data_IF_932951539085
#
_entry.id   IF_932951539085
#
_cell.length_a   1.000
_cell.length_b   1.000
_cell.length_c   1.000
_cell.angle_alpha   90.00
_cell.angle_beta   90.00
_cell.angle_gamma   90.00
#
_symmetry.space_group_name_H-M   'P 1'
#
loop_
_entity.id
_entity.type
_entity.pdbx_description
1 polymer ?
#
# COMPACT_ATOMS: atom_id res chain seq x y z
N UNK A 1 -4.26 8.31 16.04
CA UNK A 1 -3.70 7.06 15.52
C UNK A 1 -1.64 6.49 15.15
N UNK A 2 -1.77 5.44 15.33
CA UNK A 2 -0.74 4.96 15.20
C UNK A 2 -0.37 4.68 14.00
N UNK A 3 0.33 5.16 13.00
CA UNK A 3 0.76 4.59 11.72
C UNK A 3 2.21 3.17 11.25
N UNK A 4 1.39 2.68 11.36
CA UNK A 4 2.71 1.61 11.08
C UNK A 4 2.96 1.75 9.63
N UNK A 5 4.43 1.69 9.24
CA UNK A 5 4.73 1.83 8.12
C UNK A 5 6.12 0.90 7.73
N UNK A 6 6.22 0.57 6.09
CA UNK A 6 7.85 0.07 5.88
C UNK A 6 8.95 1.12 6.29
N UNK A 7 10.13 0.62 6.85
CA UNK A 7 11.37 1.80 6.48
C UNK A 7 11.46 2.43 5.52
N UNK A 8 10.98 1.72 4.52
CA UNK A 8 11.75 2.11 2.87
C UNK A 8 10.65 3.51 2.88
N UNK A 9 9.27 3.96 3.35
CA UNK A 9 8.89 4.89 2.95
C UNK A 9 9.48 6.31 3.52
N UNK A 10 10.50 6.10 4.29
CA UNK A 10 11.17 7.13 4.64
C UNK A 10 12.64 8.11 3.78
N UNK A 11 12.91 6.99 3.20
CA UNK A 11 14.00 7.11 2.62
C UNK A 11 14.07 6.80 0.72
N UNK A 12 13.04 5.78 0.28
CA UNK A 12 12.78 5.30 -0.91
C UNK A 12 11.80 5.97 -1.92
N UNK A 13 12.29 5.88 -2.80
CA UNK A 13 11.27 6.69 -4.17
C UNK A 13 10.70 5.40 -4.89
N UNK A 14 9.53 5.30 -5.08
CA UNK A 14 8.21 5.98 -4.89
C UNK A 14 7.99 5.89 -2.87
N UNK A 15 8.06 5.64 -2.32
CA UNK A 15 7.32 5.24 -1.06
C UNK A 15 7.20 6.76 -0.27
N UNK A 16 8.47 7.71 -0.16
CA UNK A 16 8.29 8.66 0.52
C UNK A 16 7.16 9.57 0.15
N UNK A 17 7.18 9.89 -1.29
CA UNK A 17 5.69 10.14 -1.99
C UNK A 17 4.09 9.80 -1.42
N UNK A 18 4.40 8.54 -0.91
CA UNK A 18 3.45 7.85 -0.90
C UNK A 18 2.94 8.60 0.91
N UNK A 19 4.04 8.18 1.71
CA UNK A 19 3.61 8.63 2.72
C UNK A 19 3.53 10.69 3.11
N UNK A 20 4.38 11.15 1.95
CA UNK A 20 3.66 12.54 2.21
C UNK A 20 2.01 12.15 2.03
N UNK A 21 1.37 11.84 0.87
CA UNK A 21 0.27 11.74 0.41
C UNK A 21 -0.53 11.17 2.18
N UNK A 22 -0.28 10.34 2.81
CA UNK A 22 -0.92 9.65 3.96
C UNK A 22 -0.77 10.98 4.81
N UNK A 23 0.23 11.68 5.07
CA UNK A 23 0.38 13.12 5.90
C UNK A 23 -0.95 14.34 5.25
N UNK A 24 -1.13 14.38 4.42
CA UNK A 24 -2.02 15.34 3.19
C UNK A 24 -3.54 14.55 3.91
N UNK A 25 -3.31 13.68 4.07
CA UNK A 25 -5.10 12.70 4.32
C UNK A 25 -5.45 12.97 5.78
N UNK A 26 -4.28 12.98 6.49
CA UNK A 26 -4.85 12.92 7.95
C UNK A 26 -4.52 14.31 8.19
N UNK A 27 -4.10 15.30 7.36
CA UNK A 27 -3.85 16.49 7.54
C UNK A 27 -5.70 17.08 7.46
N UNK A 28 -5.90 16.34 6.02
CA UNK A 28 -7.33 17.11 5.69
C UNK A 28 -8.29 16.59 6.33
N UNK A 29 -7.92 15.72 6.94
CA UNK A 29 -9.29 14.76 7.85
C UNK A 29 -8.82 15.25 9.54
N UNK A 30 -8.51 15.95 9.51
CA UNK A 30 -7.72 16.86 11.08
C UNK A 30 -7.62 15.17 11.95
N UNK A 31 -7.09 14.46 11.58
CA UNK A 31 -6.55 12.96 12.00
C UNK A 31 -5.60 12.98 13.05
N UNK A 32 -5.12 13.29 14.23
CA UNK A 32 -4.19 13.53 14.68
C UNK A 32 -3.27 11.96 14.70
N UNK A 33 -1.86 11.67 14.61
CA UNK A 33 -1.26 10.73 13.82
C UNK A 33 0.05 10.82 14.23
N UNK A 34 0.83 9.81 14.71
CA UNK A 34 2.33 9.38 14.85
C UNK A 34 2.96 8.48 14.50
N UNK A 35 4.05 7.89 14.32
CA UNK A 35 4.91 6.85 14.24
C UNK A 35 5.66 6.38 15.54
N UNK A 36 5.84 5.31 15.63
CA UNK A 36 7.17 4.70 16.89
C UNK A 36 8.22 4.52 16.12
N UNK A 37 9.32 4.45 16.90
CA UNK A 37 10.51 3.92 15.93
C UNK A 37 10.50 2.14 16.62
N UNK A 38 9.92 2.14 17.90
CA UNK A 38 9.93 0.53 18.15
C UNK A 38 8.74 -0.59 17.51
N UNK A 39 8.20 0.32 16.31
CA UNK A 39 7.05 -0.31 15.89
C UNK A 39 6.77 0.57 14.46
N UNK A 40 8.20 0.15 13.86
CA UNK A 40 8.63 0.51 12.38
C UNK A 40 8.56 -0.21 11.92
N UNK A 41 8.32 -1.69 11.81
CA UNK A 41 7.75 -2.86 11.10
C UNK A 41 6.90 -3.75 11.63
N UNK A 42 6.43 -4.08 10.32
CA UNK A 42 5.06 -5.45 10.98
C UNK A 42 5.18 -6.23 10.52
N UNK A 43 5.51 -6.86 11.16
CA UNK A 43 6.00 -8.61 11.52
C UNK A 43 6.22 -9.13 9.94
N UNK A 44 6.38 -8.69 9.14
CA UNK A 44 6.25 -9.42 7.46
C UNK A 44 7.57 -10.12 7.42
N UNK A 45 8.60 -9.75 8.06
CA UNK A 45 9.61 -10.29 7.56
C UNK A 45 10.32 -11.85 8.96
N UNK A 46 9.41 -12.18 9.62
CA UNK A 46 9.44 -13.41 10.32
C UNK A 46 7.91 -14.43 9.58
N UNK A 47 7.20 -13.71 9.00
CA UNK A 47 6.79 -14.26 7.81
C UNK A 47 7.48 -14.81 6.87
N UNK A 48 8.43 -14.25 6.33
CA UNK A 48 9.30 -14.64 5.24
C UNK A 48 9.96 -15.55 5.61
N UNK A 49 10.85 -15.48 6.78
CA UNK A 49 11.86 -16.65 7.22
C UNK A 49 10.88 -17.87 7.67
N UNK A 50 9.90 -17.45 8.15
CA UNK A 50 9.20 -18.84 8.62
C UNK A 50 9.29 -18.89 9.97
N UNK A 51 9.78 -17.94 10.56
CA UNK A 51 9.19 -17.41 12.51
C UNK A 51 8.44 -17.04 13.14
N UNK A 52 7.88 -17.71 13.16
CA UNK A 52 6.42 -17.49 14.35
C UNK A 52 6.95 -16.43 15.07
N UNK A 53 8.09 -16.59 16.17
CA UNK A 53 8.74 -15.99 17.15
C UNK A 53 8.98 -14.71 16.50
N UNK A 54 10.15 -14.81 15.44
CA UNK A 54 9.86 -12.87 15.30
C UNK A 54 8.85 -12.37 14.56
N UNK A 55 7.70 -13.22 13.99
CA UNK A 55 6.60 -12.33 13.85
C UNK A 55 5.84 -12.47 15.25
N UNK A 56 5.98 -12.90 16.48
CA UNK A 56 5.07 -12.56 17.63
C UNK A 56 5.92 -11.08 17.93
N UNK A 57 7.03 -11.65 18.21
CA UNK A 57 7.75 -10.13 18.65
C UNK A 57 7.88 -9.08 17.99
N UNK A 58 7.60 -8.66 16.84
CA UNK A 58 7.87 -7.57 16.28
C UNK A 58 5.69 -6.79 15.95
N UNK A 59 5.07 -8.53 16.18
CA UNK A 59 3.23 -7.96 16.66
C UNK A 59 3.03 -7.33 18.14
N UNK A 60 3.94 -7.76 19.05
CA UNK A 60 4.01 -7.40 20.09
C UNK A 60 4.57 -5.94 20.40
N UNK A 61 5.67 -5.44 19.50
CA UNK A 61 6.30 -3.77 19.72
C UNK A 61 4.85 -2.78 18.99
N UNK A 62 4.16 -3.45 18.16
CA UNK A 62 3.35 -2.73 17.42
C UNK A 62 2.27 -2.05 18.64
N UNK A 63 1.42 -3.31 19.62
CA UNK A 63 1.14 -3.47 20.64
C UNK A 63 1.10 -2.15 21.79
N UNK A 64 2.53 -2.33 21.98
CA UNK A 64 3.56 -1.83 23.44
C UNK A 64 3.65 -0.50 22.77
N UNK A 65 3.81 -0.41 21.61
CA UNK A 65 3.89 1.31 20.90
C UNK A 65 2.23 1.90 20.93
N UNK A 66 1.33 1.23 20.63
CA UNK A 66 -0.02 1.54 20.87
C UNK A 66 -0.66 1.76 22.12
N UNK A 67 -0.36 0.86 22.94
CA UNK A 67 -0.43 1.46 24.99
C UNK A 67 0.19 2.65 24.59
N UNK A 68 1.86 2.13 24.62
CA UNK A 68 2.45 3.64 25.28
C UNK A 68 2.21 4.75 24.82
N UNK A 69 1.80 4.98 23.57
CA UNK A 69 1.64 6.23 22.84
C UNK A 69 -0.39 6.06 23.24
N UNK A 70 -1.04 5.89 23.76
CA UNK A 70 -2.16 5.64 23.75
C UNK A 70 -3.26 5.93 23.29
N UNK A 71 -2.92 5.40 21.59
CA UNK A 71 -3.66 5.57 20.82
C UNK A 71 -4.97 4.72 20.69
N UNK A 72 -6.04 5.00 19.64
CA UNK A 72 -7.37 4.46 19.61
C UNK A 72 -7.16 3.68 18.26
N UNK A 73 -6.35 4.02 17.11
CA UNK A 73 -6.41 3.15 16.01
C UNK A 73 -5.04 2.90 15.95
N UNK A 74 -4.86 1.87 14.70
CA UNK A 74 -3.67 1.40 13.81
C UNK A 74 -4.06 1.52 12.76
N UNK A 75 -3.34 1.55 11.96
CA UNK A 75 -3.00 2.46 10.80
C UNK A 75 -1.89 1.83 9.83
N UNK A 76 -2.10 0.53 8.57
CA UNK A 76 -1.29 -0.04 8.20
C UNK A 76 -0.72 1.02 6.87
N UNK A 77 0.11 1.25 6.27
CA UNK A 77 0.62 2.23 4.72
C UNK A 77 0.96 1.07 3.91
N UNK A 78 0.79 1.31 2.68
CA UNK A 78 1.25 0.79 1.43
C UNK A 78 2.80 -0.45 1.63
N UNK A 79 1.78 -1.30 2.36
CA UNK A 79 2.91 -2.98 2.10
C UNK A 79 2.00 -3.74 2.09
N UNK A 80 1.73 -4.60 1.34
CA UNK A 80 0.53 -5.53 0.68
C UNK A 80 1.29 -7.07 2.06
N UNK A 81 2.23 -7.49 2.52
CA UNK A 81 3.13 -7.94 3.34
C UNK A 81 2.80 -7.87 4.81
N UNK A 82 2.81 -6.62 5.04
CA UNK A 82 2.44 -6.09 6.21
C UNK A 82 0.84 -6.20 6.41
N UNK A 83 0.35 -5.50 5.77
CA UNK A 83 -1.24 -5.56 6.02
C UNK A 83 -1.84 -7.20 6.05
N UNK A 84 -0.81 -8.14 5.03
CA UNK A 84 -1.23 -9.40 4.95
C UNK A 84 -1.28 -10.03 6.53
N UNK A 85 -0.16 -9.75 7.16
CA UNK A 85 0.51 -9.95 8.94
C UNK A 85 -0.67 -9.63 9.43
N UNK A 86 -1.20 -7.75 9.20
CA UNK A 86 -1.81 -7.55 10.30
C UNK A 86 -3.19 -8.04 10.09
N UNK A 87 -3.53 -8.22 8.91
CA UNK A 87 -5.24 -8.80 8.66
C UNK A 87 -4.75 -10.76 9.35
N UNK A 88 -4.20 -10.96 8.69
CA UNK A 88 -4.33 -12.71 9.30
C UNK A 88 -4.09 -12.98 10.40
N UNK A 89 -2.70 -12.60 10.98
CA UNK A 89 -2.07 -12.97 12.13
C UNK A 89 -2.00 -11.77 13.33
N UNK A 90 -2.22 -10.85 13.15
CA UNK A 90 -1.66 -9.31 14.44
C UNK A 90 -2.46 -9.92 15.54
N UNK A 91 -4.01 -10.21 15.65
CA UNK A 91 -5.05 -10.22 16.80
C UNK A 91 -4.57 -11.48 17.09
N UNK A 92 -3.90 -12.67 16.83
CA UNK A 92 -3.82 -14.02 16.86
C UNK A 92 -2.17 -14.07 17.92
N UNK A 93 -1.28 -13.01 17.23
CA UNK A 93 -0.05 -13.05 18.14
C UNK A 93 0.12 -12.21 18.89
N UNK A 94 -0.34 -11.21 19.12
CA UNK A 94 -0.29 -10.39 20.22
C UNK A 94 -1.91 -9.38 20.73
N UNK A 95 -2.80 -9.47 20.15
CA UNK A 95 -3.97 -9.19 20.78
C UNK A 95 -4.70 -9.95 22.31
N UNK A 96 -5.49 -9.32 22.51
CA UNK A 96 -6.39 -8.62 21.64
C UNK A 96 -6.35 -7.05 21.88
N UNK A 97 -7.11 -6.62 21.24
CA UNK A 97 -6.50 -4.95 20.53
C UNK A 97 -7.81 -4.11 21.67
N UNK A 98 -8.71 -4.71 22.38
CA UNK A 98 -9.52 -4.09 23.35
C UNK A 98 -9.43 -2.76 23.69
N UNK A 99 -8.37 -2.23 23.90
CA UNK A 99 -7.87 -0.42 24.18
C UNK A 99 -7.95 0.33 23.24
N UNK A 100 -8.19 -0.17 21.97
CA UNK A 100 -8.60 0.85 21.03
C UNK A 100 -10.23 1.17 20.78
N UNK A 101 -10.80 1.79 19.98
CA UNK A 101 -11.70 2.90 20.08
C UNK A 101 -12.67 1.85 19.14
N UNK A 102 -13.71 1.31 20.05
CA UNK A 102 -14.81 0.36 19.60
C UNK A 102 -15.29 0.23 18.21
N UNK A 103 -15.13 1.57 17.61
CA UNK A 103 -15.47 1.98 16.03
C UNK A 103 -14.68 1.26 15.09
N UNK A 104 -13.32 1.31 15.64
CA UNK A 104 -12.04 0.62 14.73
C UNK A 104 -11.36 -0.38 15.76
N UNK A 105 -12.28 -1.14 16.36
CA UNK A 105 -11.24 -2.60 16.63
C UNK A 105 -10.15 -3.62 16.21
N UNK A 106 -10.02 -3.47 14.90
CA UNK A 106 -8.92 -3.97 14.44
C UNK A 106 -7.89 -2.72 13.37
N UNK A 107 -6.51 -3.19 13.50
CA UNK A 107 -5.81 -2.07 12.70
C UNK A 107 -7.04 -2.44 11.21
N UNK A 108 -6.22 -1.19 10.55
CA UNK A 108 -6.95 -0.29 9.53
C UNK A 108 -5.54 -0.60 8.14
N UNK A 109 -5.97 -0.82 6.71
CA UNK A 109 -4.89 -0.72 5.63
C UNK A 109 -5.31 1.18 5.42
N UNK A 110 -4.64 1.94 5.01
CA UNK A 110 -4.83 3.14 4.64
C UNK A 110 -5.86 3.74 4.00
N UNK A 111 -5.68 2.62 2.71
CA UNK A 111 -6.85 2.66 1.65
C UNK A 111 -8.09 2.51 2.07
N UNK A 112 -8.51 1.66 3.53
CA UNK A 112 -9.54 1.75 4.24
C UNK A 112 -10.23 2.94 4.41
N UNK A 113 -8.99 3.77 5.02
CA UNK A 113 -9.17 5.15 5.47
C UNK A 113 -9.34 6.69 4.42
N UNK A 114 -8.90 6.08 3.97
CA UNK A 114 -8.73 6.96 2.73
C UNK A 114 -10.61 6.80 1.81
N UNK A 115 -10.45 5.92 1.67
CA UNK A 115 -11.98 5.04 0.72
C UNK A 115 -12.95 6.04 1.91
N UNK A 116 -13.22 5.53 3.53
CA UNK A 116 -14.06 5.76 3.83
C UNK A 116 -14.65 7.86 4.36
N UNK A 117 -13.19 8.15 4.25
CA UNK A 117 -13.30 9.69 4.06
C UNK A 117 -13.49 10.73 2.82
N UNK A 118 -13.50 9.61 1.87
CA UNK A 118 -13.68 9.84 0.83
C UNK A 118 -15.46 10.09 0.44
N UNK A 119 -15.54 8.76 1.15
CA UNK A 119 -17.38 8.56 1.23
C UNK A 119 -18.02 9.59 1.77
N UNK A 120 -17.33 9.64 2.44
CA UNK A 120 -18.17 11.35 3.75
C UNK A 120 -17.95 12.39 3.03
N UNK A 121 -17.64 12.60 1.76
CA UNK A 121 -17.11 14.06 1.41
C UNK A 121 -16.26 14.75 2.36
N UNK A 122 -15.20 14.10 3.32
CA UNK A 122 -14.09 14.33 3.80
C UNK A 122 -13.05 15.35 3.34
N UNK A 123 -12.52 14.46 2.19
CA UNK A 123 -11.30 14.34 0.95
C UNK A 123 -12.06 14.48 -0.43
N UNK A 124 -11.88 15.57 -1.02
CA UNK A 124 -12.48 15.98 -2.21
C UNK A 124 -10.85 15.90 -3.20
N UNK A 125 -11.79 15.81 -4.51
CA UNK A 125 -10.17 15.38 -5.38
C UNK A 125 -10.15 16.19 -6.67
N UNK A 126 -9.00 17.32 -7.01
CA UNK A 126 -8.89 17.66 -8.29
C UNK A 126 -8.11 16.69 -9.52
N UNK A 127 -8.91 16.00 -10.01
CA UNK A 127 -8.60 14.62 -11.16
C UNK A 127 -7.45 15.42 -12.27
N UNK A 128 -7.36 16.68 -12.29
CA UNK A 128 -6.92 17.13 -13.30
C UNK A 128 -5.17 17.35 -12.73
N UNK A 129 -5.16 17.29 -11.31
CA UNK A 129 -3.79 17.50 -11.16
C UNK A 129 -2.68 15.98 -11.22
N UNK A 130 -3.22 15.20 -12.45
CA UNK A 130 -2.83 13.64 -12.49
C UNK A 130 -2.90 13.52 -13.93
N UNK A 131 -3.49 14.11 -14.60
CA UNK A 131 -3.60 14.50 -15.98
C UNK A 131 -2.67 14.15 -17.11
N UNK A 132 -1.90 14.73 -16.60
CA UNK A 132 -0.70 13.87 -17.13
C UNK A 132 0.16 12.67 -17.36
N UNK A 133 -0.86 11.57 -16.35
CA UNK A 133 -0.48 10.29 -16.39
C UNK A 133 -1.62 9.86 -16.58
N UNK A 134 -1.12 8.82 -17.47
CA UNK A 134 -2.14 7.77 -17.97
C UNK A 134 -1.83 6.36 -16.69
N UNK A 135 -2.84 5.44 -16.27
CA UNK A 135 -2.73 4.80 -14.86
C UNK A 135 -2.58 3.94 -15.33
N UNK A 136 -2.60 2.95 -14.72
CA UNK A 136 -2.65 1.05 -14.67
C UNK A 136 -2.22 0.78 -12.82
N UNK A 137 -2.94 -0.36 -12.95
CA UNK A 137 -2.95 -0.65 -11.47
C UNK A 137 -2.32 -1.92 -10.94
N UNK A 138 -1.15 -2.70 -10.08
CA UNK A 138 -0.44 -3.70 -9.91
C UNK A 138 -1.68 -4.01 -8.73
N UNK A 139 -2.22 -5.07 -8.98
CA UNK A 139 -2.77 -6.12 -7.02
C UNK A 139 -1.37 -6.68 -6.74
N UNK A 140 -0.87 -6.21 -5.86
CA UNK A 140 -0.46 -6.99 -4.83
C UNK A 140 -0.49 -8.23 -4.33
N UNK A 141 0.02 -9.38 -4.70
CA UNK A 141 -0.43 -10.58 -4.91
C UNK A 141 -0.70 -11.21 -2.66
N UNK A 142 -0.11 -10.58 -2.25
CA UNK A 142 -0.58 -10.53 -0.72
C UNK A 142 -1.60 -9.96 0.25
N UNK A 143 -2.18 -8.64 -0.64
CA UNK A 143 -3.01 -7.86 -0.68
C UNK A 143 -4.77 -8.66 -1.79
N UNK A 144 -4.21 -9.01 -2.50
CA UNK A 144 -5.18 -10.07 -3.33
C UNK A 144 -5.75 -11.13 -2.89
N UNK A 145 -4.93 -11.92 -2.49
CA UNK A 145 -4.95 -13.44 -2.49
C UNK A 145 -4.92 -13.73 -0.63
N UNK A 146 -4.52 -12.83 0.38
CA UNK A 146 -4.36 -13.64 1.23
C UNK A 146 -4.56 -11.92 2.66
N UNK A 147 -5.99 -11.40 2.27
CA UNK A 147 -6.29 -10.59 2.73
C UNK A 147 -7.47 -9.91 2.22
N UNK A 148 -8.51 -8.89 2.82
CA UNK A 148 -9.20 -8.28 2.68
C UNK A 148 -9.20 -6.19 3.13
N UNK A 149 -10.38 -5.41 2.89
CA UNK A 149 -10.47 -4.52 2.86
C UNK A 149 -11.51 -3.89 3.30
N UNK A 150 -11.98 -3.23 4.36
CA UNK A 150 -12.78 -2.73 4.40
C UNK A 150 -13.88 -4.40 4.79
N UNK A 151 -15.48 -3.65 5.06
CA UNK A 151 -16.68 -4.73 5.25
C UNK A 151 -17.06 -5.54 4.17
N UNK A 152 -16.63 -5.16 2.81
CA UNK A 152 -17.11 -5.73 1.54
C UNK A 152 -16.21 -6.92 1.22
N UNK A 153 -17.18 -7.76 0.55
CA UNK A 153 -16.38 -8.73 -0.36
C UNK A 153 -15.90 -8.33 -1.89
N UNK A 154 -14.23 -8.43 -1.66
CA UNK A 154 -13.32 -7.99 -2.72
C UNK A 154 -12.94 -6.82 -2.59
N UNK A 155 -13.48 -5.96 -1.31
CA UNK A 155 -12.68 -4.50 -0.94
C UNK A 155 -11.26 -4.56 -1.28
N UNK A 156 -10.80 -5.15 -1.54
CA UNK A 156 -9.14 -5.29 -1.59
C UNK A 156 -9.15 -4.90 -2.93
N UNK A 157 -9.67 -5.61 -4.04
CA UNK A 157 -9.96 -5.00 -5.36
C UNK A 157 -10.76 -3.80 -5.66
N UNK A 158 -11.91 -3.44 -5.04
CA UNK A 158 -12.58 -1.76 -5.32
C UNK A 158 -11.70 -1.20 -4.54
N UNK A 159 -11.88 -1.16 -3.07
CA UNK A 159 -11.08 0.16 -2.79
C UNK A 159 -9.85 0.90 -3.40
N UNK A 160 -8.85 0.33 -3.66
CA UNK A 160 -7.70 0.92 -4.36
C UNK A 160 -8.41 1.70 -5.90
N UNK A 161 -9.11 0.73 -6.02
CA UNK A 161 -9.71 1.64 -7.53
C UNK A 161 -10.62 2.40 -7.82
N UNK A 162 -11.12 2.18 -6.59
CA UNK A 162 -12.30 3.70 -6.67
C UNK A 162 -11.61 4.67 -6.22
N UNK A 163 -10.42 4.27 -5.22
CA UNK A 163 -9.63 5.93 -4.56
C UNK A 163 -9.05 6.37 -6.34
N UNK A 164 -8.41 5.38 -7.11
CA UNK A 164 -7.77 5.89 -8.11
C UNK A 164 -8.41 6.85 -9.39
N UNK A 165 -9.87 6.04 -9.22
CA UNK A 165 -10.70 6.45 -10.05
C UNK A 165 -11.34 7.88 -9.77
N UNK A 166 -11.30 8.41 -8.31
CA UNK A 166 -11.54 9.91 -7.72
C UNK A 166 -10.37 10.41 -8.26
N UNK A 167 -9.04 10.22 -7.82
CA UNK A 167 -8.16 11.20 -8.40
C UNK A 167 -7.25 11.36 -9.75
N UNK A 168 -7.78 10.26 -10.68
CA UNK A 168 -7.44 10.87 -12.05
C UNK A 168 -8.43 10.64 -12.78
N UNK A 169 -8.24 11.17 -14.49
CA UNK A 169 -9.09 11.23 -15.16
C UNK A 169 -8.79 9.62 -16.07
N UNK A 170 -7.44 9.21 -16.36
CA UNK A 170 -6.79 8.12 -17.08
C UNK A 170 -6.36 6.83 -16.53
N UNK A 171 -7.62 5.78 -16.32
CA UNK A 171 -7.08 4.45 -15.61
C UNK A 171 -7.48 3.60 -16.51
N UNK A 172 -6.70 3.03 -16.42
CA UNK A 172 -6.87 1.37 -17.66
C UNK A 172 -6.65 0.12 -16.58
N UNK A 173 -7.41 -0.89 -16.36
CA UNK A 173 -7.04 -2.21 -15.73
C UNK A 173 -6.23 -2.81 -16.86
N UNK A 174 -5.39 -3.45 -16.34
CA UNK A 174 -4.40 -4.65 -17.33
C UNK A 174 -5.75 -5.58 -17.72
N UNK A 175 -5.30 -6.79 -18.16
CA UNK A 175 -6.08 -7.85 -18.76
C UNK A 175 -6.83 -8.61 -17.18
N UNK A 176 -8.10 -8.58 -17.60
CA UNK A 176 -8.95 -9.30 -16.28
C UNK A 176 -7.78 -10.67 -16.37
N UNK A 177 -7.17 -11.62 -16.75
CA UNK A 177 -6.55 -13.03 -16.27
C UNK A 177 -5.55 -12.42 -15.77
N UNK A 178 -5.00 -10.92 -15.84
CA UNK A 178 -3.78 -10.77 -14.76
C UNK A 178 -3.81 -9.98 -13.73
N UNK A 179 -5.38 -9.96 -13.39
CA UNK A 179 -5.82 -8.94 -12.05
C UNK A 179 -6.32 -9.37 -11.14
N UNK A 180 -7.00 -8.68 -10.38
CA UNK A 180 -7.11 -9.33 -8.79
C UNK A 180 -6.46 -10.45 -8.35
N UNK A 181 -7.41 -11.45 -8.15
CA UNK A 181 -7.35 -12.72 -7.48
C UNK A 181 -6.05 -13.10 -8.68
N UNK A 182 -6.27 -13.33 -9.84
CA UNK A 182 -5.13 -13.78 -11.06
C UNK A 182 -4.09 -13.10 -10.94
N UNK A 183 -3.81 -12.38 -10.26
CA UNK A 183 -2.57 -11.20 -10.23
C UNK A 183 -1.45 -11.71 -10.89
N UNK A 184 -0.88 -11.50 -11.53
CA UNK A 184 0.93 -12.03 -11.65
C UNK A 184 1.64 -11.39 -10.37
N UNK A 185 2.47 -11.96 -9.55
CA UNK A 185 3.72 -11.84 -8.98
C UNK A 185 4.64 -10.26 -9.63
N UNK A 186 5.11 -9.57 -8.70
CA UNK A 186 6.06 -8.44 -9.20
C UNK A 186 7.43 -8.74 -9.50
N UNK A 187 7.74 -10.47 -8.92
CA UNK A 187 9.14 -11.12 -8.90
C UNK A 187 9.96 -10.77 -7.47
N UNK A 188 9.00 -10.24 -6.93
CA UNK A 188 10.16 -9.81 -5.19
C UNK A 188 10.35 -11.06 -4.17
N UNK A 189 9.37 -12.00 -4.39
CA UNK A 189 9.38 -13.17 -4.04
C UNK A 189 8.99 -13.03 -2.11
N UNK A 190 8.58 -12.49 -1.93
CA UNK A 190 7.72 -12.38 -0.55
C UNK A 190 9.19 -10.91 0.34
N UNK A 191 10.10 -10.35 -0.16
CA UNK A 191 10.90 -9.62 0.03
C UNK A 191 12.34 -10.36 -0.16
N UNK A 192 12.49 -11.04 -0.81
CA UNK A 192 14.21 -11.85 -1.30
C UNK A 192 14.65 -10.72 -2.24
N UNK A 193 14.55 -9.53 -1.90
CA UNK A 193 15.07 -8.79 -2.38
C UNK A 193 16.46 -8.13 -2.47
N UNK A 194 17.36 -9.40 -2.55
CA UNK A 194 18.79 -9.80 -2.72
C UNK A 194 19.24 -9.45 -3.91
N UNK A 195 19.81 -9.44 -4.68
CA UNK A 195 21.08 -9.10 -5.52
C UNK A 195 21.73 -10.47 -6.27
N UNK A 196 21.62 -11.30 -5.30
CA UNK A 196 22.28 -12.72 -5.71
C UNK A 196 21.15 -13.11 -6.51
N UNK A 197 19.52 -13.28 -6.26
CA UNK A 197 18.58 -13.34 -6.76
C UNK A 197 17.71 -13.18 -7.84
N UNK A 198 18.58 -12.16 -8.44
CA UNK A 198 18.68 -10.92 -9.44
C UNK A 198 17.99 -11.71 -10.63
N UNK A 199 18.25 -12.73 -10.87
CA UNK A 199 18.03 -13.23 -12.19
C UNK A 199 16.44 -14.10 -12.06
N UNK A 200 16.17 -14.76 -11.01
CA UNK A 200 14.93 -15.49 -10.51
C UNK A 200 14.34 -14.62 -10.58
N UNK A 201 14.57 -13.46 -10.07
CA UNK A 201 13.27 -12.11 -9.22
C UNK A 201 13.03 -11.84 -10.77
N UNK A 202 13.54 -11.30 -12.07
CA UNK A 202 13.28 -11.14 -13.07
C UNK A 202 12.88 -12.25 -13.94
N UNK A 203 12.98 -13.20 -13.98
CA UNK A 203 12.17 -14.48 -14.39
C UNK A 203 10.74 -14.14 -13.49
N UNK A 204 10.73 -14.38 -12.40
CA UNK A 204 9.34 -14.39 -11.35
C UNK A 204 8.44 -13.01 -12.28
N UNK A 205 8.98 -11.57 -12.49
CA UNK A 205 8.29 -10.57 -12.56
C UNK A 205 7.61 -10.66 -14.46
N UNK A 206 8.29 -11.39 -15.22
CA UNK A 206 8.03 -11.43 -16.66
C UNK A 206 6.64 -11.28 -16.86
N UNK A 207 5.85 -12.16 -16.30
CA UNK A 207 4.50 -12.46 -16.54
C UNK A 207 3.64 -10.82 -16.29
N UNK A 208 4.37 -10.41 -15.18
CA UNK A 208 3.69 -9.01 -15.04
C UNK A 208 3.72 -8.19 -16.05
N UNK A 209 5.17 -8.08 -16.34
CA UNK A 209 5.77 -6.93 -17.00
C UNK A 209 5.49 -7.09 -18.87
N UNK A 210 5.33 -8.44 -18.80
CA UNK A 210 4.48 -8.74 -20.33
C UNK A 210 2.60 -8.21 -20.28
N UNK A 211 2.24 -8.26 -18.82
CA UNK A 211 0.64 -7.54 -18.80
C UNK A 211 0.71 -6.31 -18.90
N UNK A 212 2.10 -5.74 -18.39
CA UNK A 212 1.94 -4.24 -18.80
C UNK A 212 2.53 -3.44 -19.54
N UNK A 213 3.48 -4.26 -20.24
CA UNK A 213 3.74 -3.85 -21.73
C UNK A 213 2.21 -3.96 -22.84
N UNK A 214 1.37 -4.86 -22.70
CA UNK A 214 0.17 -5.01 -23.46
C UNK A 214 -0.94 -3.73 -23.30
N UNK A 215 -0.78 -3.56 -22.35
CA UNK A 215 -1.64 -1.97 -21.32
C UNK A 215 -1.35 -1.02 -21.90
N UNK A 216 -0.17 -0.35 -21.77
CA UNK A 216 1.16 -0.08 -22.49
C UNK A 216 0.79 0.53 -24.05
N UNK A 217 0.95 -0.55 -24.70
CA UNK A 217 0.92 -0.42 -26.25
C UNK A 217 -0.86 -0.08 -26.65
N UNK A 218 -1.49 -1.02 -25.98
CA UNK A 218 -3.17 -0.59 -25.93
C UNK A 218 -3.98 0.78 -25.74
N UNK A 219 -3.00 0.94 -24.74
CA UNK A 219 -3.66 2.46 -23.93
C UNK A 219 -3.09 3.94 -23.36
N UNK A 220 -1.41 3.33 -24.37
CA UNK A 220 -0.65 4.82 -23.80
C UNK A 220 -0.42 5.05 -22.03
N UNK A 221 -0.12 3.89 -21.56
CA UNK A 221 -0.15 3.49 -19.91
C UNK A 221 1.22 4.58 -19.81
N UNK A 222 0.97 5.34 -18.89
CA UNK A 222 2.85 5.97 -18.62
C UNK A 222 3.25 5.45 -16.95
N UNK A 223 2.23 5.15 -16.23
CA UNK A 223 2.27 4.99 -14.91
C UNK A 223 1.84 3.58 -14.17
N UNK A 224 2.08 3.06 -13.53
CA UNK A 224 1.82 2.08 -12.77
C UNK A 224 1.47 2.52 -11.12
N UNK A 225 0.15 2.28 -10.66
CA UNK A 225 0.23 2.05 -9.07
C UNK A 225 0.26 1.19 -8.69
N UNK A 226 0.76 1.02 -7.09
CA UNK A 226 0.85 -0.13 -6.65
C UNK A 226 1.43 0.27 -4.85
N UNK A 227 0.25 -0.81 -4.13
CA UNK A 227 -0.28 -0.43 -2.58
C UNK A 227 1.26 -1.15 -1.92
N UNK A 228 2.62 -1.74 -2.77
CA UNK A 228 2.94 -2.48 -1.70
C UNK A 228 4.61 -2.15 -2.08
N UNK A 229 5.09 -2.20 -0.78
CA UNK A 229 6.72 -1.69 -0.68
C UNK A 229 7.30 -2.19 -1.46
N UNK A 230 7.21 -4.09 -0.71
CA UNK A 230 8.03 -5.00 -1.76
C UNK A 230 7.78 -4.38 -2.97
N UNK A 231 6.72 -4.69 -3.86
CA UNK A 231 6.48 -4.66 -4.95
C UNK A 231 7.12 -3.20 -5.70
N UNK A 232 6.79 -2.25 -5.07
CA UNK A 232 7.75 -0.97 -5.56
C UNK A 232 9.02 -0.97 -5.96
N UNK A 233 9.41 -1.64 -4.59
CA UNK A 233 10.79 -1.59 -4.62
C UNK A 233 11.19 -2.82 -5.95
N UNK A 234 10.53 -3.95 -5.88
CA UNK A 234 10.96 -4.81 -7.36
C UNK A 234 10.74 -4.23 -8.16
N UNK A 235 9.98 -3.41 -8.77
CA UNK A 235 9.66 -2.72 -9.86
C UNK A 235 10.45 -1.82 -10.48
N UNK A 236 11.17 -1.33 -9.43
CA UNK A 236 12.06 -0.06 -9.50
C UNK A 236 13.53 -0.91 -10.35
N UNK A 237 13.94 -2.45 -9.79
CA UNK A 237 14.79 -2.86 -10.69
C UNK A 237 14.17 -3.53 -11.95
N UNK A 238 12.94 -4.27 -11.63
CA UNK A 238 12.44 -5.33 -13.06
C UNK A 238 12.29 -3.76 -14.31
N UNK A 239 11.30 -2.98 -13.89
CA UNK A 239 11.12 -1.27 -15.04
C UNK A 239 12.61 -1.27 -16.27
N UNK A 240 13.53 -1.17 -15.31
CA UNK A 240 15.16 -1.00 -16.45
C UNK A 240 15.68 -1.90 -16.79
N UNK A 241 15.40 -3.52 -16.39
CA UNK A 241 15.73 -4.67 -16.89
C UNK A 241 14.60 -4.66 -18.43
N UNK A 242 13.01 -4.67 -17.94
CA UNK A 242 12.21 -5.03 -19.03
C UNK A 242 12.20 -3.37 -20.08
N UNK A 243 13.31 -2.44 -19.58
CA UNK A 243 12.88 -1.43 -21.20
C UNK A 243 11.73 -0.38 -20.27
N UNK A 244 10.92 -0.47 -18.74
CA UNK A 244 10.35 0.57 -18.57
C UNK A 244 11.76 2.16 -17.98
N UNK A 245 10.44 3.14 -18.05
CA UNK A 245 11.48 4.44 -17.59
C UNK A 245 11.28 3.84 -15.54
N UNK A 246 12.40 4.47 -14.83
CA UNK A 246 12.22 3.92 -13.34
C UNK A 246 10.47 4.84 -12.78
N UNK A 247 10.17 6.14 -13.20
CA UNK A 247 9.35 6.81 -12.79
C UNK A 247 8.20 6.48 -12.56
N UNK A 248 8.31 5.19 -13.39
CA UNK A 248 6.69 4.92 -13.97
C UNK A 248 6.13 4.23 -12.85
N UNK A 249 6.52 3.55 -11.62
CA UNK A 249 5.91 3.01 -10.72
C UNK A 249 5.85 4.31 -9.52
N UNK A 250 4.71 4.43 -9.19
CA UNK A 250 3.89 4.97 -7.96
C UNK A 250 3.24 4.57 -6.98
N UNK A 251 3.11 5.56 -5.91
CA UNK A 251 2.22 5.32 -4.74
C UNK A 251 1.15 5.44 -5.44
N UNK A 252 -0.13 4.74 -4.60
CA UNK A 252 -1.60 5.02 -4.83
C UNK A 252 -1.53 6.81 -4.16
N UNK A 253 -1.07 6.63 -2.73
CA UNK A 253 -1.13 7.68 -1.75
C UNK A 253 -0.47 8.64 -2.97
N UNK A 254 0.36 9.05 -3.07
CA UNK A 254 1.10 9.66 -4.05
C UNK A 254 0.05 10.49 -4.64
N UNK A 255 -1.08 10.12 -5.66
CA UNK A 255 -1.86 10.05 -6.70
C UNK A 255 -3.09 10.87 -5.84
N UNK A 256 -3.12 10.20 -4.54
CA UNK A 256 -4.41 11.01 -3.59
C UNK A 256 -4.07 12.23 -3.02
N UNK A 257 -2.43 12.79 -2.76
CA UNK A 257 -1.54 13.51 -2.60
C UNK A 257 -1.83 14.58 -3.07
N UNK A 258 -1.29 14.35 -4.64
CA UNK A 258 -1.18 15.29 -5.73
C UNK A 258 -2.49 15.81 -5.93
N UNK A 259 -3.73 15.08 -6.27
CA UNK A 259 -5.26 15.44 -6.14
C UNK A 259 -5.64 15.93 -5.27
N UNK A 260 -5.27 15.83 -4.05
CA UNK A 260 -6.59 16.07 -2.95
C UNK A 260 -6.25 17.99 -2.99
N UNK A 261 -7.32 18.23 -2.61
CA UNK A 261 -7.92 19.72 -2.61
C UNK A 261 -7.65 19.70 -0.84
N UNK A 262 -7.05 20.48 -0.41
CA UNK A 262 -6.11 20.70 0.58
C UNK A 262 -7.21 22.58 1.24
N UNK A 263 -7.69 22.12 1.81
CA UNK A 263 -8.06 23.66 2.87
C UNK A 263 -7.67 24.05 3.23
N UNK A 264 -7.15 25.71 3.34
CA UNK A 264 -6.16 26.44 4.01
C UNK A 264 -6.92 26.59 5.21
N UNK A 265 -6.11 25.55 6.12
CA UNK A 265 -6.49 25.77 7.65
C UNK A 265 -5.33 26.85 8.16
N UNK A 266 -5.46 27.87 8.30
CA UNK A 266 -4.53 29.09 9.07
C UNK A 266 -4.15 28.28 9.95
N UNK A 267 -2.20 28.37 9.77
CA UNK A 267 -1.63 27.70 10.41
C UNK A 267 -1.45 28.08 12.06
#
# INVERSE_FOLDING_TARGET
VLLVTPSADFFAEPHVDGLMGYAKVFHQAGISWTLSSHASEAANFGMFIGSYDNMRKLALRIREAALELNVKRIVFGECGHAWRVAYSFLNTLAGPFDFLDPRYPVPQHICEITYDLMNKNVLQFDKSANDDKVLTFHDSCNVARASNMGDIIGGQFTIPRDIIRATTNNFYDMEEETIREKTFCCGGGGGLLTDDLIELRMKGAQPRMEALKRVVEDHGVTHMAAICAICKSQFSKAFQYYGFELDQIISLHQLVGDALIMNKKEL
#
